data_IF_064665559401
#
_entry.id   IF_064665559401
#
_cell.length_a   1.000
_cell.length_b   1.000
_cell.length_c   1.000
_cell.angle_alpha   90.00
_cell.angle_beta   90.00
_cell.angle_gamma   90.00
#
_symmetry.space_group_name_H-M   'P 1'
#
loop_
_entity.id
_entity.type
_entity.pdbx_description
1 polymer ?
#
# COMPACT_ATOMS: atom_id res chain seq x y z
N UNK A 1 72.41 -15.87 -20.02
CA UNK A 1 71.00 -15.51 -20.08
C UNK A 1 70.63 -15.22 -18.94
N UNK A 2 70.50 -14.01 -18.14
CA UNK A 2 69.80 -13.02 -16.92
C UNK A 2 68.37 -12.33 -17.78
N UNK A 3 67.35 -13.43 -17.67
CA UNK A 3 66.36 -12.53 -17.52
C UNK A 3 65.43 -11.75 -16.61
N UNK A 4 65.22 -10.46 -16.88
CA UNK A 4 64.83 -9.52 -16.22
C UNK A 4 63.21 -9.84 -16.02
N UNK A 5 63.18 -9.95 -14.76
CA UNK A 5 61.50 -9.87 -14.49
C UNK A 5 60.87 -8.70 -14.36
N UNK A 6 60.49 -7.88 -15.39
CA UNK A 6 59.88 -6.53 -15.18
C UNK A 6 58.25 -6.61 -14.33
N UNK A 7 58.54 -6.60 -12.93
CA UNK A 7 57.06 -5.96 -12.43
C UNK A 7 56.48 -5.45 -12.89
N UNK A 8 55.25 -4.91 -13.25
CA UNK A 8 54.42 -3.29 -13.81
C UNK A 8 53.62 -3.56 -12.41
N UNK A 9 53.81 -2.32 -11.81
CA UNK A 9 53.54 -1.91 -10.58
C UNK A 9 51.85 -1.22 -10.80
N UNK A 10 50.68 -1.89 -11.30
CA UNK A 10 48.83 -1.00 -11.37
C UNK A 10 49.24 -0.42 -10.10
N UNK A 11 49.06 1.11 -10.18
CA UNK A 11 48.86 2.04 -8.87
C UNK A 11 47.12 1.93 -9.82
N UNK A 12 46.95 1.39 -8.57
CA UNK A 12 45.38 1.21 -7.99
C UNK A 12 44.92 2.79 -7.65
N UNK A 13 44.62 3.76 -8.21
CA UNK A 13 44.57 5.51 -7.88
C UNK A 13 42.99 4.80 -6.81
N UNK A 14 42.80 4.60 -5.61
CA UNK A 14 41.88 4.54 -4.94
C UNK A 14 41.23 6.21 -4.68
N UNK A 15 40.66 6.49 -6.32
CA UNK A 15 39.48 7.51 -5.79
C UNK A 15 38.64 7.17 -4.54
N UNK A 16 38.77 7.77 -3.47
CA UNK A 16 37.91 7.76 -2.82
C UNK A 16 37.10 8.80 -2.86
N UNK A 17 36.08 8.34 -3.35
CA UNK A 17 34.13 8.85 -3.59
C UNK A 17 33.94 9.20 -2.15
N UNK A 18 34.02 10.25 -1.82
CA UNK A 18 33.74 11.44 -0.87
C UNK A 18 31.94 11.41 -0.88
N UNK A 19 31.03 10.69 -0.33
CA UNK A 19 29.68 11.57 -0.20
C UNK A 19 29.69 12.57 -0.03
N UNK A 20 29.18 13.57 -0.40
CA UNK A 20 28.89 15.31 0.13
C UNK A 20 27.54 15.56 -0.14
N UNK A 21 27.53 16.03 1.45
CA UNK A 21 26.04 16.73 1.87
C UNK A 21 25.80 18.06 1.16
N UNK A 22 25.03 18.25 0.51
CA UNK A 22 24.18 19.20 -0.03
C UNK A 22 22.76 19.76 0.16
N UNK A 23 22.76 21.05 -0.50
CA UNK A 23 21.51 21.75 0.70
C UNK A 23 20.99 22.53 -0.54
N UNK A 24 19.86 22.67 -0.61
CA UNK A 24 18.55 23.21 -1.50
C UNK A 24 17.49 24.16 -0.72
N UNK A 25 17.31 25.50 -0.95
CA UNK A 25 16.53 26.03 -0.31
C UNK A 25 16.32 27.37 -1.14
N UNK A 26 15.15 27.89 -1.30
CA UNK A 26 14.72 28.88 -2.46
C UNK A 26 15.46 30.04 -1.69
N UNK A 27 15.93 30.15 -0.68
CA UNK A 27 16.44 31.48 0.22
C UNK A 27 17.95 31.43 -0.26
N UNK A 28 19.09 30.14 -0.25
CA UNK A 28 20.54 29.85 -0.55
C UNK A 28 20.64 31.43 -1.58
N UNK A 29 22.17 31.29 -1.92
CA UNK A 29 22.64 32.59 -2.42
C UNK A 29 23.11 32.01 -3.46
N UNK A 30 22.60 30.20 -3.66
CA UNK A 30 22.88 29.44 -5.13
C UNK A 30 24.69 29.57 -5.45
N UNK A 31 25.40 29.03 -4.36
CA UNK A 31 26.90 29.17 -4.78
C UNK A 31 26.97 27.63 -4.44
N UNK A 32 27.78 27.14 -5.78
CA UNK A 32 27.84 25.59 -5.64
C UNK A 32 29.30 25.20 -5.09
N UNK A 33 29.70 24.95 -4.41
CA UNK A 33 29.20 22.83 -4.36
C UNK A 33 28.14 22.86 -3.59
N UNK A 34 27.42 23.94 -2.88
CA UNK A 34 25.74 23.81 -2.05
C UNK A 34 26.11 23.06 -1.15
N UNK A 35 26.97 23.05 0.12
CA UNK A 35 27.55 22.36 1.15
C UNK A 35 27.27 23.50 2.60
N UNK A 36 26.37 23.94 2.48
CA UNK A 36 25.51 24.71 3.41
C UNK A 36 24.61 25.34 2.99
N UNK A 37 23.37 25.71 4.34
CA UNK A 37 22.05 26.64 3.58
C UNK A 37 22.46 27.77 2.87
N UNK A 38 22.93 28.31 3.65
CA UNK A 38 23.84 29.54 3.09
C UNK A 38 24.06 29.76 1.90
N UNK A 39 24.84 28.83 0.99
CA UNK A 39 25.23 28.68 0.03
C UNK A 39 24.57 27.89 -0.85
N UNK A 40 22.80 27.12 -0.55
CA UNK A 40 22.33 25.90 -1.07
C UNK A 40 22.14 26.79 -2.68
N UNK A 41 21.59 25.51 -3.20
CA UNK A 41 20.72 25.97 -4.74
C UNK A 41 19.55 26.02 -4.87
N UNK A 42 19.26 27.25 -5.22
CA UNK A 42 17.71 27.38 -5.36
C UNK A 42 16.86 26.74 -6.39
N UNK A 43 17.10 25.58 -7.18
CA UNK A 43 16.45 24.66 -7.59
C UNK A 43 16.92 22.99 -6.90
N UNK A 44 16.35 22.05 -7.50
CA UNK A 44 16.89 21.07 -6.78
C UNK A 44 17.57 20.06 -8.08
N UNK A 45 16.99 20.58 -9.08
CA UNK A 45 17.87 19.86 -10.07
C UNK A 45 19.22 20.14 -10.69
N UNK A 46 18.83 21.82 -10.00
CA UNK A 46 20.55 22.51 -9.87
C UNK A 46 21.78 21.67 -8.77
N UNK A 47 21.23 21.61 -8.09
CA UNK A 47 21.99 20.88 -6.49
C UNK A 47 22.03 19.44 -7.48
N UNK A 48 21.34 18.61 -8.06
CA UNK A 48 21.46 17.09 -8.58
C UNK A 48 22.93 16.87 -9.78
N UNK A 49 22.70 18.30 -10.48
CA UNK A 49 23.69 18.83 -11.39
C UNK A 49 25.15 18.79 -10.78
N UNK A 50 25.08 19.19 -9.76
CA UNK A 50 26.74 19.39 -9.25
C UNK A 50 27.56 17.99 -8.78
N UNK A 51 26.27 17.27 -8.24
CA UNK A 51 26.31 16.03 -7.40
C UNK A 51 26.92 14.64 -7.82
N UNK A 52 27.42 13.82 -7.26
CA UNK A 52 28.11 12.47 -7.10
C UNK A 52 27.01 11.60 -6.72
N UNK A 53 27.56 10.01 -7.83
CA UNK A 53 26.80 9.12 -6.89
C UNK A 53 27.06 8.91 -5.83
N UNK A 54 26.50 8.64 -4.67
CA UNK A 54 26.69 8.63 -2.92
C UNK A 54 26.52 9.71 -2.32
N UNK A 55 26.67 11.01 -2.79
CA UNK A 55 25.99 11.99 -2.15
C UNK A 55 24.67 12.05 -1.77
N UNK A 56 24.11 13.19 -0.32
CA UNK A 56 23.03 13.38 -0.16
C UNK A 56 23.01 15.05 -0.17
N UNK A 57 21.44 15.22 -0.74
CA UNK A 57 20.79 16.46 -0.76
C UNK A 57 19.74 16.60 0.57
N UNK A 58 20.10 17.70 1.25
CA UNK A 58 18.98 17.90 1.98
C UNK A 58 17.94 19.02 1.33
N UNK A 59 16.59 18.95 0.97
CA UNK A 59 15.77 20.00 0.60
C UNK A 59 14.58 20.96 1.62
N UNK A 60 15.38 22.51 1.67
CA UNK A 60 14.43 22.55 2.43
C UNK A 60 13.14 23.25 2.53
N UNK A 61 12.36 23.86 3.19
CA UNK A 61 11.25 24.46 2.88
C UNK A 61 10.96 25.25 1.83
N UNK A 62 9.91 25.27 0.99
CA UNK A 62 10.02 26.15 -0.55
C UNK A 62 8.84 24.82 -1.42
N UNK A 63 8.66 26.18 -2.64
CA UNK A 63 7.85 25.34 -3.77
C UNK A 63 8.80 25.54 -4.93
N UNK A 64 9.28 24.09 -5.19
CA UNK A 64 9.96 23.66 -6.43
C UNK A 64 9.36 23.77 -8.06
N UNK A 65 9.47 24.77 -8.58
CA UNK A 65 8.84 24.57 -10.03
C UNK A 65 9.47 23.82 -10.82
N UNK A 66 9.96 22.61 -10.61
CA UNK A 66 10.85 21.91 -11.87
C UNK A 66 10.60 20.33 -11.80
N UNK A 67 10.59 19.68 -12.74
CA UNK A 67 11.09 18.19 -12.92
C UNK A 67 11.96 17.53 -11.95
N UNK A 68 11.87 16.43 -12.01
CA UNK A 68 13.46 15.99 -10.61
C UNK A 68 13.89 14.84 -11.67
N UNK A 69 15.04 15.16 -12.01
CA UNK A 69 15.76 13.72 -12.92
C UNK A 69 17.12 13.50 -11.66
N UNK A 70 16.73 12.10 -10.79
CA UNK A 70 17.86 11.74 -10.14
C UNK A 70 18.88 10.85 -10.92
N UNK A 71 20.30 11.38 -10.32
CA UNK A 71 21.37 10.19 -10.67
C UNK A 71 21.52 8.57 -9.70
N UNK A 72 22.16 8.05 -9.76
CA UNK A 72 22.23 6.61 -9.33
C UNK A 72 22.82 7.06 -7.93
N UNK A 73 22.69 6.00 -7.04
CA UNK A 73 22.99 6.30 -5.29
C UNK A 73 23.01 7.76 -4.77
N UNK A 74 21.70 8.61 -5.33
CA UNK A 74 21.49 9.98 -4.51
C UNK A 74 20.36 9.42 -3.43
N UNK A 75 21.12 10.20 -2.43
CA UNK A 75 19.64 10.57 -1.29
C UNK A 75 19.01 11.88 -1.55
N UNK A 76 18.51 12.19 -1.64
CA UNK A 76 17.18 13.42 -2.06
C UNK A 76 16.10 13.38 -1.06
N UNK A 77 16.19 14.26 0.20
CA UNK A 77 15.59 14.26 1.35
C UNK A 77 15.13 15.81 1.69
N UNK A 78 13.36 15.96 1.46
CA UNK A 78 12.65 17.17 1.63
C UNK A 78 12.40 17.12 3.24
N UNK A 79 12.49 18.57 3.33
CA UNK A 79 12.11 18.78 5.42
C UNK A 79 10.39 18.29 5.27
N UNK A 80 9.50 17.66 4.61
CA UNK A 80 8.77 17.09 5.18
C UNK A 80 7.37 17.32 3.87
N UNK A 81 6.22 16.40 4.11
CA UNK A 81 4.96 16.88 3.36
C UNK A 81 4.26 17.88 3.26
N UNK A 82 4.51 19.02 4.55
CA UNK A 82 3.81 19.80 4.30
C UNK A 82 4.35 21.36 4.38
N UNK A 83 5.31 21.10 3.74
CA UNK A 83 6.88 22.04 3.59
C UNK A 83 7.48 22.43 2.31
N UNK A 84 7.83 20.64 1.73
CA UNK A 84 9.12 21.02 0.76
C UNK A 84 8.07 20.24 -0.62
N UNK A 85 7.98 20.96 -1.28
CA UNK A 85 7.19 20.86 -2.28
C UNK A 85 7.72 20.95 -4.00
N UNK A 86 6.89 19.95 -4.51
CA UNK A 86 7.62 19.68 -6.11
C UNK A 86 6.17 20.34 -6.65
N UNK A 87 6.46 21.34 -7.54
CA UNK A 87 5.39 21.67 -8.00
C UNK A 87 5.15 21.85 -9.66
N UNK A 88 4.68 20.78 -10.21
CA UNK A 88 4.90 20.10 -12.00
C UNK A 88 3.76 20.96 -12.70
N UNK A 89 2.63 21.26 -12.33
CA UNK A 89 1.71 21.82 -12.86
C UNK A 89 1.08 22.46 -13.79
N UNK A 90 2.37 23.58 -14.19
CA UNK A 90 2.71 24.49 -14.81
C UNK A 90 3.87 23.90 -15.98
N UNK A 91 4.08 22.50 -15.86
CA UNK A 91 5.05 22.09 -16.82
C UNK A 91 5.12 20.82 -17.59
N UNK A 92 3.46 20.98 -17.79
CA UNK A 92 2.71 19.82 -18.39
C UNK A 92 3.37 19.68 -19.98
N UNK A 93 3.70 18.49 -20.39
CA UNK A 93 4.08 18.01 -22.06
C UNK A 93 2.71 17.63 -22.41
N UNK A 94 2.54 17.29 -23.98
CA UNK A 94 1.46 16.78 -24.63
C UNK A 94 1.01 14.98 -24.40
N UNK A 95 2.64 14.45 -23.89
CA UNK A 95 2.69 13.35 -23.52
C UNK A 95 3.92 12.87 -22.67
N UNK A 96 3.91 11.49 -22.33
CA UNK A 96 4.68 10.70 -21.11
C UNK A 96 5.26 11.62 -20.40
N UNK A 97 4.35 12.52 -19.31
CA UNK A 97 5.08 13.16 -18.46
C UNK A 97 5.04 12.49 -16.72
N UNK A 98 6.68 12.55 -16.49
CA UNK A 98 7.31 12.17 -15.05
C UNK A 98 7.54 13.58 -14.38
N UNK A 99 6.94 13.42 -12.89
CA UNK A 99 7.70 14.41 -12.52
C UNK A 99 8.86 13.81 -11.47
N UNK A 100 9.33 12.92 -10.98
CA UNK A 100 10.44 12.55 -10.73
C UNK A 100 10.80 11.47 -11.07
N UNK A 101 12.01 11.23 -11.94
CA UNK A 101 12.62 10.14 -12.31
C UNK A 101 13.68 9.51 -11.66
N UNK A 102 13.53 8.55 -10.80
CA UNK A 102 14.35 7.94 -10.04
C UNK A 102 15.61 6.75 -10.45
N UNK A 103 16.54 6.79 -9.92
CA UNK A 103 17.33 5.81 -10.45
C UNK A 103 17.82 4.88 -9.32
N UNK A 104 18.30 4.07 -9.95
CA UNK A 104 18.86 2.86 -8.61
C UNK A 104 20.06 3.06 -7.71
N UNK A 105 19.73 2.19 -6.43
CA UNK A 105 20.20 2.75 -5.09
C UNK A 105 20.15 4.32 -4.44
N UNK A 106 18.88 4.95 -5.09
CA UNK A 106 18.23 6.00 -4.29
C UNK A 106 17.68 6.33 -3.34
N UNK A 107 17.45 7.27 -2.48
CA UNK A 107 16.40 7.42 -1.90
C UNK A 107 15.66 8.84 -1.61
N UNK A 108 14.42 9.12 -1.68
CA UNK A 108 13.37 9.80 -2.25
C UNK A 108 12.51 10.03 -0.97
N UNK A 109 12.70 10.98 -0.19
CA UNK A 109 11.69 10.99 1.06
C UNK A 109 11.49 12.36 1.10
N UNK A 110 10.28 12.27 2.29
CA UNK A 110 9.94 14.05 2.56
C UNK A 110 9.36 14.82 1.71
N UNK A 111 9.02 14.49 0.70
CA UNK A 111 8.37 15.51 -0.14
C UNK A 111 6.59 15.56 -0.63
N UNK A 112 6.46 16.59 -1.01
CA UNK A 112 5.01 17.40 -1.16
C UNK A 112 4.91 17.03 -2.82
N UNK A 113 4.59 16.08 -3.75
CA UNK A 113 4.50 16.31 -4.85
C UNK A 113 3.21 16.71 -5.81
N UNK A 114 3.03 17.81 -6.56
CA UNK A 114 1.92 18.22 -6.91
C UNK A 114 2.03 17.88 -8.72
N UNK A 115 1.65 16.72 -9.27
CA UNK A 115 1.93 15.95 -10.97
C UNK A 115 1.01 16.84 -11.54
N UNK A 116 1.66 17.11 -12.80
CA UNK A 116 1.00 17.32 -13.61
C UNK A 116 -0.32 16.81 -14.51
N UNK A 117 -1.08 17.27 -15.36
CA UNK A 117 -1.76 15.87 -15.93
C UNK A 117 -2.50 14.99 -15.32
N UNK A 118 -3.50 15.45 -14.40
CA UNK A 118 -4.48 14.11 -13.29
C UNK A 118 -4.72 12.82 -14.24
N UNK A 119 -5.01 12.50 -15.56
CA UNK A 119 -5.52 11.36 -16.31
C UNK A 119 -4.13 10.73 -16.66
N UNK A 120 -3.00 11.17 -16.52
CA UNK A 120 -1.99 9.98 -17.41
C UNK A 120 -0.31 10.92 -17.23
N UNK A 121 0.04 11.84 -16.04
CA UNK A 121 1.27 12.16 -15.67
C UNK A 121 1.86 11.09 -14.39
N UNK A 122 2.85 10.90 -14.56
CA UNK A 122 3.38 9.80 -13.31
C UNK A 122 4.03 10.82 -12.37
N UNK A 123 4.22 10.41 -10.72
CA UNK A 123 4.32 10.84 -9.68
C UNK A 123 5.91 10.90 -9.95
N UNK A 124 5.97 9.60 -9.24
CA UNK A 124 7.73 8.78 -9.32
C UNK A 124 7.25 7.75 -10.42
N UNK A 125 8.54 7.88 -10.98
CA UNK A 125 8.63 6.67 -12.43
C UNK A 125 10.47 5.93 -11.06
N UNK A 126 10.65 4.91 -11.05
CA UNK A 126 11.42 4.24 -10.95
C UNK A 126 12.02 3.04 -11.62
N UNK A 127 13.31 3.19 -12.50
CA UNK A 127 13.64 2.24 -13.18
C UNK A 127 15.15 1.57 -13.18
N UNK A 128 15.08 0.31 -12.74
CA UNK A 128 16.32 -0.57 -12.94
C UNK A 128 16.32 -1.25 -14.45
N UNK A 129 17.59 -1.18 -15.13
CA UNK A 129 17.83 -1.67 -16.25
C UNK A 129 18.35 -3.13 -16.53
N UNK A 130 18.53 -3.50 -15.20
CA UNK A 130 18.69 -4.65 -15.20
C UNK A 130 17.59 -5.63 -14.75
N UNK A 131 17.63 -6.81 -15.42
CA UNK A 131 16.31 -7.82 -15.01
C UNK A 131 16.27 -8.35 -13.47
N UNK A 132 17.09 -8.29 -12.67
CA UNK A 132 17.33 -9.13 -11.69
C UNK A 132 16.77 -7.80 -10.81
N UNK A 133 16.86 -6.81 -11.07
CA UNK A 133 16.13 -5.36 -10.30
C UNK A 133 17.17 -5.58 -9.79
N UNK A 134 17.28 -4.07 -8.92
CA UNK A 134 18.22 -3.06 -7.96
C UNK A 134 17.19 -2.17 -6.68
N UNK A 135 17.54 -1.97 -5.71
CA UNK A 135 16.98 -1.75 -4.46
C UNK A 135 16.73 0.06 -4.81
N UNK A 136 15.56 0.38 -3.88
CA UNK A 136 15.83 1.90 -3.76
C UNK A 136 14.94 2.33 -2.83
N UNK A 137 14.24 3.64 -2.35
CA UNK A 137 13.75 3.97 -1.11
C UNK A 137 12.82 4.79 -1.59
N UNK A 138 11.32 4.97 -2.02
CA UNK A 138 10.46 6.07 -1.92
C UNK A 138 9.79 5.82 -0.54
N UNK A 139 9.81 6.56 0.30
CA UNK A 139 9.37 7.12 1.40
C UNK A 139 8.38 8.42 2.09
N UNK A 140 7.67 8.49 2.74
CA UNK A 140 6.89 9.50 3.68
C UNK A 140 6.35 10.78 2.65
N UNK A 141 6.57 10.44 0.94
CA UNK A 141 6.21 11.43 0.62
C UNK A 141 4.57 11.48 0.20
N UNK A 142 3.98 12.70 -0.40
CA UNK A 142 2.45 13.11 -0.58
C UNK A 142 2.52 12.79 -1.92
N UNK A 143 1.71 12.05 -2.63
CA UNK A 143 1.49 12.52 -3.92
C UNK A 143 -0.04 12.68 -5.01
N UNK A 144 0.20 13.62 -5.30
CA UNK A 144 -1.39 13.79 -5.66
C UNK A 144 -1.38 14.57 -7.52
N UNK A 145 -2.54 14.67 -8.00
CA UNK A 145 -2.95 14.55 -9.22
C UNK A 145 -2.17 13.89 -10.51
N UNK A 146 -1.96 13.20 -9.69
CA UNK A 146 -1.12 11.84 -10.54
C UNK A 146 -2.20 11.00 -11.56
N UNK A 147 -1.82 10.56 -12.64
CA UNK A 147 -2.73 9.47 -13.57
C UNK A 147 -2.04 8.25 -12.71
N UNK A 148 -0.85 8.28 -12.32
CA UNK A 148 0.08 7.14 -11.95
C UNK A 148 0.98 7.94 -11.01
N UNK A 149 0.35 7.15 -9.50
CA UNK A 149 0.98 8.03 -8.32
C UNK A 149 2.94 7.64 -8.03
N UNK A 150 2.84 6.18 -8.38
CA UNK A 150 4.16 5.46 -8.27
C UNK A 150 4.39 4.00 -9.74
N UNK A 151 5.40 4.36 -10.67
CA UNK A 151 5.54 3.34 -11.37
C UNK A 151 7.34 2.67 -10.83
N UNK A 152 6.96 1.63 -10.21
CA UNK A 152 7.90 0.62 -10.82
C UNK A 152 8.63 -0.30 -11.77
N UNK A 153 9.62 -0.45 -12.05
CA UNK A 153 10.46 -1.26 -12.99
C UNK A 153 11.25 -2.10 -12.04
N UNK A 154 11.27 -3.50 -12.00
CA UNK A 154 12.64 -4.02 -11.73
C UNK A 154 12.98 -3.99 -10.74
N UNK A 155 11.92 -3.43 -9.73
CA UNK A 155 12.67 -2.54 -7.81
C UNK A 155 12.79 -4.05 -7.28
N UNK A 156 14.17 -4.38 -6.77
CA UNK A 156 14.70 -5.48 -6.17
C UNK A 156 14.80 -5.08 -5.14
N UNK A 157 13.95 -5.79 -3.58
CA UNK A 157 14.66 -5.51 -2.42
C UNK A 157 14.29 -3.90 -1.74
N UNK A 158 13.73 -3.16 -3.03
CA UNK A 158 13.62 -2.01 -2.28
C UNK A 158 12.50 -1.85 -1.81
N UNK A 159 12.41 -0.59 -1.20
CA UNK A 159 10.90 -0.45 -0.13
C UNK A 159 9.95 0.92 -1.36
N UNK A 160 9.10 0.99 -1.02
CA UNK A 160 7.95 1.98 -1.06
C UNK A 160 7.05 2.09 0.13
N UNK A 161 7.06 3.20 0.87
CA UNK A 161 6.64 2.41 1.98
C UNK A 161 6.25 4.00 3.04
N UNK A 162 5.07 4.31 3.60
CA UNK A 162 4.24 5.32 4.48
C UNK A 162 4.14 6.92 3.35
N UNK A 163 4.38 6.47 1.78
CA UNK A 163 3.43 7.36 1.47
C UNK A 163 2.22 7.61 1.38
N UNK A 164 1.81 8.74 1.10
CA UNK A 164 0.34 9.11 0.51
C UNK A 164 -0.07 9.44 -0.90
N UNK A 165 -0.90 8.61 -0.97
CA UNK A 165 -1.08 8.66 -2.68
C UNK A 165 -2.41 9.40 -2.91
N UNK A 166 -2.95 10.24 -3.52
CA UNK A 166 -4.72 11.19 -3.41
C UNK A 166 -4.89 11.11 -5.10
N UNK A 167 -4.96 9.88 -5.87
CA UNK A 167 -5.12 9.56 -6.91
C UNK A 167 -6.79 9.43 -7.40
N UNK A 168 -6.73 10.26 -8.37
CA UNK A 168 -8.36 10.85 -8.85
C UNK A 168 -7.98 10.17 -10.40
N UNK A 169 -9.52 10.08 -11.50
CA UNK A 169 -9.71 10.58 -12.64
C UNK A 169 -9.15 9.29 -13.25
N UNK A 170 -9.44 7.94 -13.56
CA UNK A 170 -9.15 6.88 -14.35
C UNK A 170 -7.52 6.67 -13.70
N UNK A 171 -6.73 7.14 -12.58
CA UNK A 171 -5.37 7.28 -12.41
C UNK A 171 -5.45 5.74 -11.90
N UNK A 172 -3.99 5.33 -11.41
CA UNK A 172 -3.63 3.90 -10.67
C UNK A 172 -2.33 4.58 -9.08
N UNK A 173 -3.07 3.89 -8.00
CA UNK A 173 -2.10 4.31 -7.16
C UNK A 173 -0.57 3.42 -7.23
N UNK A 174 -0.40 2.65 -7.35
CA UNK A 174 1.02 1.95 -7.03
C UNK A 174 1.18 1.04 -8.31
N UNK A 175 2.12 0.68 -9.45
CA UNK A 175 2.36 -0.31 -10.55
C UNK A 175 4.05 -0.73 -10.31
N UNK A 176 3.88 -2.17 -10.25
CA UNK A 176 5.01 -2.85 -10.57
C UNK A 176 4.94 -3.55 -11.64
N UNK A 177 6.42 -3.38 -12.54
CA UNK A 177 6.61 -3.87 -13.53
C UNK A 177 7.56 -4.75 -13.86
N UNK A 178 7.81 -5.93 -13.35
CA UNK A 178 8.82 -7.10 -13.33
C UNK A 178 9.35 -7.71 -14.41
N UNK A 179 10.75 -7.91 -14.75
CA UNK A 179 10.63 -9.01 -15.79
C UNK A 179 11.58 -10.06 -15.32
N UNK A 180 12.48 -10.15 -14.26
CA UNK A 180 12.78 -10.93 -13.46
C UNK A 180 12.57 -11.06 -12.24
N UNK A 181 12.19 -12.17 -11.36
CA UNK A 181 12.12 -12.27 -9.76
C UNK A 181 12.14 -10.91 -8.88
N UNK A 182 11.91 -9.63 -9.21
CA UNK A 182 12.21 -8.50 -8.43
C UNK A 182 10.64 -8.66 -7.59
N UNK A 183 11.40 -8.45 -6.19
CA UNK A 183 10.69 -8.77 -5.21
C UNK A 183 10.25 -6.67 -4.87
N UNK A 184 9.54 -5.97 -5.31
CA UNK A 184 9.40 -5.27 -4.45
C UNK A 184 8.47 -5.06 -3.09
N UNK A 185 8.64 -4.41 -1.57
CA UNK A 185 8.33 -4.19 -0.67
C UNK A 185 7.40 -2.88 -0.97
N UNK A 186 6.13 -3.05 -1.15
CA UNK A 186 5.28 -1.89 -0.69
C UNK A 186 4.61 -1.98 0.58
N UNK A 187 4.72 -1.12 1.62
CA UNK A 187 4.02 -1.26 2.95
C UNK A 187 3.88 0.12 3.99
N UNK A 188 2.58 0.03 4.41
CA UNK A 188 2.31 1.41 5.04
C UNK A 188 1.72 2.40 4.28
N UNK A 189 1.64 2.06 2.65
CA UNK A 189 1.33 3.26 2.25
C UNK A 189 -0.56 3.66 2.35
N UNK A 190 -0.39 5.11 2.62
CA UNK A 190 -1.87 5.24 2.43
C UNK A 190 -2.90 5.57 0.98
N UNK A 191 -3.59 5.30 0.63
CA UNK A 191 -3.44 5.21 -1.00
C UNK A 191 -5.21 5.22 -1.38
N UNK A 192 -5.52 6.50 -1.49
CA UNK A 192 -6.52 6.97 -2.03
C UNK A 192 -7.32 6.82 -3.66
N UNK A 193 -8.11 6.43 -3.90
CA UNK A 193 -8.39 6.54 -5.31
C UNK A 193 -9.51 6.48 -5.74
N UNK A 194 -10.54 7.36 -6.55
CA UNK A 194 -11.32 7.92 -6.94
C UNK A 194 -12.18 8.28 -8.15
N UNK A 195 -13.12 7.55 -8.83
CA UNK A 195 -13.14 7.57 -10.02
C UNK A 195 -12.09 7.03 -11.10
N UNK A 196 -11.63 5.87 -10.51
CA UNK A 196 -9.93 5.69 -10.89
C UNK A 196 -9.66 3.89 -11.35
N UNK A 197 -8.85 2.99 -10.93
CA UNK A 197 -8.40 2.10 -11.72
C UNK A 197 -8.30 1.25 -10.56
N UNK A 198 -7.38 1.11 -10.00
CA UNK A 198 -6.60 0.49 -8.88
C UNK A 198 -6.23 1.10 -7.75
N UNK A 199 -5.60 0.65 -6.81
CA UNK A 199 -5.09 1.34 -5.72
C UNK A 199 -3.75 0.53 -5.95
N UNK A 200 -3.57 -0.87 -6.12
CA UNK A 200 -2.16 -1.62 -6.50
C UNK A 200 -2.07 -2.41 -7.59
N UNK A 201 -1.37 -2.14 -8.57
CA UNK A 201 -1.23 -2.95 -9.74
C UNK A 201 0.29 -3.94 -9.76
N UNK A 202 0.40 -4.88 -9.28
CA UNK A 202 1.49 -5.55 -9.84
C UNK A 202 1.16 -6.77 -11.27
N UNK A 203 2.03 -6.03 -12.22
CA UNK A 203 1.49 -6.10 -13.64
C UNK A 203 1.85 -7.47 -13.90
N UNK A 204 3.87 -7.67 -14.06
CA UNK A 204 4.15 -8.95 -14.49
C UNK A 204 5.47 -8.88 -13.84
N UNK A 205 5.51 -10.55 -13.86
CA UNK A 205 6.74 -11.20 -13.48
C UNK A 205 7.64 -10.89 -12.16
N UNK A 206 7.16 -9.95 -11.23
CA UNK A 206 7.52 -9.87 -10.18
C UNK A 206 7.25 -10.65 -8.96
N UNK A 207 8.19 -10.75 -7.76
CA UNK A 207 7.24 -11.21 -6.28
C UNK A 207 7.26 -10.01 -5.38
N UNK A 208 5.90 -9.24 -5.88
CA UNK A 208 5.97 -8.18 -4.68
C UNK A 208 5.43 -8.66 -3.43
N UNK A 209 5.60 -8.19 -2.58
CA UNK A 209 5.05 -8.07 -1.32
C UNK A 209 4.69 -6.66 -0.94
N UNK A 210 2.93 -7.18 -0.65
CA UNK A 210 2.04 -5.46 -0.01
C UNK A 210 1.91 -5.83 1.07
N UNK A 211 2.47 -4.66 1.96
CA UNK A 211 1.82 -5.53 3.52
C UNK A 211 1.43 -4.20 4.34
N UNK A 212 0.51 -4.03 5.42
CA UNK A 212 -0.08 -3.00 5.91
C UNK A 212 -0.16 -1.56 5.02
N UNK A 213 -0.72 -1.84 4.16
CA UNK A 213 -1.12 -0.58 3.46
C UNK A 213 -2.93 -0.22 3.63
N UNK A 214 -3.13 0.81 3.47
CA UNK A 214 -4.73 1.42 3.87
C UNK A 214 -4.82 1.70 2.02
N UNK A 215 -6.17 0.88 1.18
CA UNK A 215 -6.52 2.02 0.38
C UNK A 215 -7.79 1.91 0.45
N UNK A 216 -8.17 3.00 0.00
CA UNK A 216 -9.71 3.59 0.22
C UNK A 216 -10.37 4.01 -1.67
N UNK A 217 -10.62 3.20 -1.64
CA UNK A 217 -11.62 3.07 -3.21
C UNK A 217 -13.17 3.46 -3.55
N UNK A 218 -12.72 4.70 -4.09
CA UNK A 218 -14.67 4.62 -4.18
C UNK A 218 -14.80 5.02 -6.07
N UNK A 219 -15.77 3.84 -6.74
CA UNK A 219 -15.83 4.49 -8.30
C UNK A 219 -15.32 3.93 -8.56
N UNK A 220 -14.52 2.73 -8.37
CA UNK A 220 -13.13 2.15 -9.36
C UNK A 220 -13.54 1.20 -9.57
N UNK A 221 -11.81 0.40 -10.55
CA UNK A 221 -12.08 -1.14 -11.13
C UNK A 221 -11.91 -1.87 -10.17
N UNK A 222 -10.71 -1.86 -9.20
CA UNK A 222 -11.16 -2.66 -8.36
C UNK A 222 -9.58 -2.09 -6.94
N UNK A 223 -9.39 -3.27 -5.46
CA UNK A 223 -8.56 -2.35 -4.71
C UNK A 223 -6.92 -2.72 -5.03
N UNK A 224 -6.63 -4.08 -5.50
CA UNK A 224 -5.76 -4.79 -5.56
C UNK A 224 -5.83 -5.47 -6.83
N UNK A 225 -4.95 -5.14 -7.89
CA UNK A 225 -5.10 -6.36 -9.13
C UNK A 225 -4.02 -7.27 -9.33
N UNK A 226 -3.78 -8.67 -9.22
CA UNK A 226 -2.87 -9.49 -8.99
C UNK A 226 -1.98 -9.46 -10.42
N UNK A 227 -2.19 -9.21 -10.84
CA UNK A 227 -1.99 -8.94 -12.74
C UNK A 227 -1.30 -10.39 -13.22
N UNK A 228 -0.43 -10.65 -13.69
CA UNK A 228 0.21 -11.44 -14.56
C UNK A 228 1.89 -11.96 -13.41
N UNK A 229 1.43 -11.63 -11.90
CA UNK A 229 2.84 -11.82 -11.45
C UNK A 229 3.52 -13.19 -11.24
N UNK A 230 4.47 -13.44 -11.14
CA UNK A 230 5.07 -15.31 -10.81
C UNK A 230 4.65 -15.87 -9.37
N UNK A 231 4.75 -14.85 -8.64
CA UNK A 231 4.01 -14.92 -7.15
C UNK A 231 3.39 -13.50 -6.45
N UNK A 232 2.29 -13.42 -5.55
CA UNK A 232 2.15 -12.31 -4.54
C UNK A 232 1.69 -12.48 -3.53
N UNK A 233 2.60 -11.18 -2.91
CA UNK A 233 2.02 -11.79 -1.26
C UNK A 233 1.19 -10.43 -0.80
N UNK A 234 -0.02 -10.68 -0.44
CA UNK A 234 -1.03 -9.56 0.14
C UNK A 234 -0.80 -10.01 1.44
N UNK A 235 -0.69 -9.20 2.31
CA UNK A 235 -0.38 -9.35 4.26
C UNK A 235 -0.93 -8.41 4.98
N UNK A 236 -1.97 -8.55 5.89
CA UNK A 236 -2.38 -7.33 6.80
C UNK A 236 -2.64 -5.81 6.24
N UNK A 237 -3.51 -5.88 4.76
CA UNK A 237 -3.77 -4.93 4.21
C UNK A 237 -5.10 -4.70 4.78
N UNK A 238 -5.56 -3.42 4.82
CA UNK A 238 -7.06 -2.90 5.23
C UNK A 238 -7.24 -2.10 3.41
N UNK A 239 -8.71 -2.85 3.03
CA UNK A 239 -8.96 -2.18 1.96
C UNK A 239 -10.74 -1.70 2.00
N UNK A 240 -10.68 -0.56 1.80
CA UNK A 240 -12.23 -0.01 1.60
C UNK A 240 -12.97 0.29 0.50
N UNK A 241 -13.53 -0.81 -0.17
CA UNK A 241 -14.01 -0.34 -1.59
C UNK A 241 -15.46 -0.28 -2.04
N UNK A 242 -15.83 0.88 -2.21
CA UNK A 242 -17.07 1.55 -2.39
C UNK A 242 -17.38 1.37 -3.88
N UNK A 243 -18.41 0.41 -4.74
CA UNK A 243 -19.07 0.62 -5.94
C UNK A 243 -17.57 0.42 -6.78
N UNK A 244 -16.99 -0.65 -6.88
CA UNK A 244 -15.92 -1.27 -8.00
C UNK A 244 -16.91 -2.68 -8.75
N UNK A 245 -16.52 -2.18 -9.92
CA UNK A 245 -16.34 -2.97 -11.04
C UNK A 245 -15.99 -3.88 -11.21
N UNK A 246 -14.50 -4.71 -10.66
CA UNK A 246 -13.87 -5.44 -10.19
C UNK A 246 -13.83 -6.14 -9.06
N UNK A 247 -13.20 -7.31 -8.50
CA UNK A 247 -13.47 -7.11 -6.76
C UNK A 247 -12.02 -6.76 -6.28
N UNK A 248 -12.11 -6.05 -5.03
CA UNK A 248 -11.64 -5.68 -4.35
C UNK A 248 -10.05 -6.25 -4.00
N UNK A 249 -10.17 -7.46 -3.61
CA UNK A 249 -8.72 -8.22 -4.41
C UNK A 249 -8.57 -9.20 -5.42
N UNK A 250 -7.46 -9.63 -6.28
CA UNK A 250 -8.33 -10.04 -7.77
C UNK A 250 -6.61 -10.82 -7.36
N UNK A 251 -6.42 -11.95 -7.64
CA UNK A 251 -5.42 -13.32 -7.35
C UNK A 251 -5.64 -13.52 -8.63
N UNK A 252 -4.99 -13.75 -9.59
CA UNK A 252 -4.86 -14.10 -10.83
C UNK A 252 -3.72 -15.34 -11.14
N UNK A 253 -4.14 -16.18 -11.64
CA UNK A 253 -3.71 -17.69 -12.10
C UNK A 253 -2.25 -18.43 -11.19
N UNK A 254 -1.02 -18.02 -10.44
CA UNK A 254 0.02 -18.54 -9.51
C UNK A 254 0.42 -18.16 -8.06
N UNK A 255 0.51 -19.15 -7.28
CA UNK A 255 1.08 -18.65 -6.12
C UNK A 255 1.11 -17.42 -5.45
N UNK A 256 -0.17 -16.99 -5.19
CA UNK A 256 -0.57 -15.72 -4.41
C UNK A 256 -0.64 -16.12 -2.90
N UNK A 257 -0.28 -15.81 -1.90
CA UNK A 257 -0.22 -15.69 -0.76
C UNK A 257 -1.57 -14.28 -0.30
N UNK A 258 -2.62 -14.42 0.46
CA UNK A 258 -3.49 -13.40 0.48
C UNK A 258 -3.88 -13.80 1.99
N UNK A 259 -3.20 -13.15 2.54
CA UNK A 259 -3.55 -13.38 4.75
C UNK A 259 -3.41 -12.32 5.19
N UNK A 260 -4.69 -12.07 6.53
CA UNK A 260 -4.71 -11.46 7.07
C UNK A 260 -5.16 -9.75 6.78
N UNK A 261 -5.35 -9.97 5.40
CA UNK A 261 -6.54 -8.56 5.02
C UNK A 261 -7.96 -8.57 5.78
N UNK A 262 -8.16 -7.09 5.86
CA UNK A 262 -9.75 -6.43 5.80
C UNK A 262 -10.10 -6.47 5.05
N UNK A 263 -11.22 -6.59 4.50
CA UNK A 263 -11.60 -5.98 3.10
C UNK A 263 -13.41 -5.30 3.49
N UNK A 264 -13.47 -4.00 3.42
CA UNK A 264 -14.96 -3.59 3.55
C UNK A 264 -15.61 -3.17 2.40
N UNK A 265 -16.25 -3.83 1.55
CA UNK A 265 -16.40 -3.96 -0.03
C UNK A 265 -18.29 -2.92 0.30
N UNK A 266 -18.31 -1.84 -0.11
CA UNK A 266 -19.49 -1.77 -0.25
C UNK A 266 -20.14 -1.55 -1.91
N UNK A 267 -21.08 -2.16 -1.99
CA UNK A 267 -21.44 -2.24 -3.22
C UNK A 267 -20.40 -2.57 -4.45
N UNK A 268 -19.34 -3.26 -3.94
CA UNK A 268 -18.11 -4.13 -4.99
C UNK A 268 -19.00 -5.27 -5.62
N UNK A 269 -17.97 -5.95 -6.36
CA UNK A 269 -18.35 -7.18 -7.54
C UNK A 269 -17.74 -8.08 -6.32
N UNK A 270 -16.85 -8.32 -5.82
CA UNK A 270 -16.76 -9.12 -4.68
C UNK A 270 -15.70 -8.84 -3.56
N UNK A 271 -15.19 -9.12 -2.49
CA UNK A 271 -13.90 -8.72 -1.91
C UNK A 271 -13.26 -9.29 -2.13
N UNK A 272 -12.89 -10.62 -2.04
CA UNK A 272 -11.65 -11.64 -2.54
C UNK A 272 -12.16 -12.32 -3.83
N UNK A 273 -11.37 -13.17 -4.69
CA UNK A 273 -11.69 -13.39 -5.76
C UNK A 273 -10.21 -14.12 -6.13
N UNK A 274 -9.69 -15.37 -6.21
CA UNK A 274 -8.86 -16.39 -6.67
C UNK A 274 -8.88 -17.28 -7.41
N UNK A 275 -7.85 -17.82 -8.15
CA UNK A 275 -7.46 -19.02 -8.81
C UNK A 275 -6.60 -19.83 -8.54
N UNK A 276 -6.14 -20.64 -9.25
CA UNK A 276 -5.13 -21.57 -9.19
C UNK A 276 -4.46 -22.35 -7.92
N UNK A 277 -2.95 -22.00 -8.06
CA UNK A 277 -2.50 -22.35 -6.68
C UNK A 277 -2.50 -21.12 -5.49
N UNK A 278 -3.33 -20.82 -5.60
CA UNK A 278 -3.32 -19.16 -4.57
C UNK A 278 -3.96 -20.11 -3.09
N UNK A 279 -3.06 -19.67 -2.20
CA UNK A 279 -4.10 -19.50 -0.85
C UNK A 279 -4.03 -18.31 0.01
N UNK A 280 -5.57 -18.25 0.30
CA UNK A 280 -6.26 -17.64 0.46
C UNK A 280 -6.74 -17.44 2.07
N UNK A 281 -6.24 -17.13 3.10
CA UNK A 281 -6.26 -17.51 4.73
C UNK A 281 -6.45 -16.06 5.74
N UNK A 282 -7.41 -16.56 6.85
CA UNK A 282 -7.09 -15.25 7.38
C UNK A 282 -7.44 -14.24 7.48
N UNK A 283 -8.11 -14.12 6.21
CA UNK A 283 -9.18 -13.03 5.75
C UNK A 283 -10.50 -12.57 6.52
N UNK A 284 -10.66 -11.13 6.92
CA UNK A 284 -12.26 -11.20 7.44
C UNK A 284 -12.58 -10.08 5.60
N UNK A 285 -13.73 -10.21 5.43
CA UNK A 285 -14.42 -9.84 4.44
C UNK A 285 -15.94 -9.39 4.10
N UNK A 286 -16.14 -8.11 4.62
CA UNK A 286 -17.49 -7.76 5.22
C UNK A 286 -18.07 -6.86 4.31
N UNK A 287 -19.53 -6.98 4.28
CA UNK A 287 -20.26 -5.75 3.04
C UNK A 287 -20.77 -6.02 1.77
N UNK A 288 -19.38 -7.00 1.28
CA UNK A 288 -19.72 -6.79 -0.28
C UNK A 288 -20.94 -8.25 -0.75
N UNK A 289 -21.20 -8.09 -2.27
CA UNK A 289 -21.97 -8.14 -2.72
C UNK A 289 -21.87 -9.68 -2.93
N UNK A 290 -20.79 -9.79 -2.99
CA UNK A 290 -19.76 -11.49 -3.01
C UNK A 290 -18.14 -11.70 -2.00
N UNK A 291 -18.68 -12.20 -1.14
CA UNK A 291 -17.14 -12.50 -0.33
C UNK A 291 -15.95 -12.48 -0.54
N UNK A 292 -15.28 -14.33 -0.13
CA UNK A 292 -14.43 -14.67 -1.18
C UNK A 292 -14.85 -15.68 -1.48
N UNK A 293 -14.52 -15.55 -2.98
CA UNK A 293 -14.86 -16.65 -3.79
C UNK A 293 -13.78 -17.19 -4.52
N UNK A 294 -13.72 -18.02 -5.35
CA UNK A 294 -12.86 -18.93 -6.19
C UNK A 294 -13.12 -19.53 -7.88
N UNK A 295 -12.30 -19.56 -8.48
CA UNK A 295 -12.11 -20.62 -9.36
C UNK A 295 -11.37 -21.33 -9.80
N UNK A 296 -11.63 -22.47 -10.08
CA UNK A 296 -10.54 -23.38 -10.16
C UNK A 296 -10.27 -24.24 -8.58
N UNK A 297 -8.93 -24.04 -7.92
CA UNK A 297 -7.73 -24.74 -7.19
C UNK A 297 -7.52 -24.41 -6.59
N UNK A 298 -8.04 -23.10 -6.42
CA UNK A 298 -7.51 -22.25 -5.20
C UNK A 298 -8.09 -23.01 -3.82
N UNK A 299 -6.42 -23.18 -2.39
CA UNK A 299 -6.97 -23.22 -0.83
C UNK A 299 -7.74 -21.85 -0.42
N UNK A 300 -8.55 -21.98 -0.37
CA UNK A 300 -9.60 -21.30 1.41
C UNK A 300 -9.74 -21.76 2.28
N UNK A 301 -9.42 -21.46 3.33
CA UNK A 301 -9.36 -21.80 4.57
C UNK A 301 -9.27 -20.80 5.45
N UNK A 302 -9.66 -20.83 6.93
CA UNK A 302 -9.28 -20.34 7.83
C UNK A 302 -9.88 -18.62 7.55
N UNK A 303 -10.91 -17.98 6.96
CA UNK A 303 -11.19 -16.92 6.51
C UNK A 303 -12.75 -16.35 7.11
N UNK A 304 -12.66 -15.40 7.58
CA UNK A 304 -14.39 -14.72 8.19
C UNK A 304 -14.72 -14.31 6.74
N UNK A 305 -15.97 -14.45 6.27
CA UNK A 305 -16.75 -13.41 5.15
C UNK A 305 -17.95 -13.50 6.05
N UNK A 306 -18.72 -11.57 6.46
CA UNK A 306 -19.80 -11.64 7.33
C UNK A 306 -20.44 -10.43 6.31
N UNK A 307 -21.78 -10.44 6.14
CA UNK A 307 -22.57 -9.87 5.97
C UNK A 307 -22.21 -9.22 4.48
N UNK A 308 -22.04 -10.45 4.23
CA UNK A 308 -21.47 -9.93 2.27
C UNK A 308 -23.33 -10.40 1.95
N UNK A 309 -23.82 -10.55 0.65
CA UNK A 309 -25.05 -10.74 -0.02
C UNK A 309 -24.82 -12.79 -0.20
N UNK A 310 -23.93 -12.73 -0.45
CA UNK A 310 -23.09 -14.26 -0.43
C UNK A 310 -21.44 -14.45 -0.08
N UNK A 311 -21.47 -14.93 0.79
CA UNK A 311 -20.13 -15.24 2.03
C UNK A 311 -19.30 -16.07 1.01
N UNK A 312 -19.58 -17.07 0.39
CA UNK A 312 -18.82 -18.08 -0.20
C UNK A 312 -19.07 -18.94 -1.64
N UNK A 313 -19.09 -17.57 -2.41
CA UNK A 313 -19.73 -18.03 -3.86
C UNK A 313 -18.57 -19.37 -4.80
N UNK A 314 -19.23 -20.14 -5.66
CA UNK A 314 -18.26 -20.84 -5.93
C UNK A 314 -17.77 -21.77 -5.81
N UNK A 315 -17.86 -22.46 -4.40
CA UNK A 315 -17.86 -23.48 -4.02
C UNK A 315 -17.75 -23.62 -2.41
N UNK A 316 -17.86 -24.68 -1.69
CA UNK A 316 -18.41 -25.20 -0.33
C UNK A 316 -16.96 -25.15 1.31
N UNK A 317 -17.48 -23.65 1.42
CA UNK A 317 -16.08 -23.55 2.54
C UNK A 317 -16.43 -25.01 3.25
N UNK A 318 -15.04 -24.93 4.00
CA UNK A 318 -15.22 -26.20 5.28
C UNK A 318 -15.76 -25.37 6.43
N UNK A 319 -14.97 -26.02 7.86
CA UNK A 319 -15.16 -25.63 9.29
C UNK A 319 -14.51 -24.66 9.24
N UNK A 320 -13.63 -24.47 8.96
CA UNK A 320 -12.01 -23.40 9.20
C UNK A 320 -12.50 -22.17 8.34
N UNK A 321 -13.30 -21.91 7.32
CA UNK A 321 -14.28 -20.84 6.82
C UNK A 321 -15.74 -20.43 7.72
N UNK A 322 -15.56 -18.79 8.40
CA UNK A 322 -16.49 -18.45 9.46
C UNK A 322 -17.07 -17.91 8.67
N UNK A 323 -18.62 -17.21 9.44
CA UNK A 323 -19.64 -16.44 8.71
C UNK A 323 -20.00 -15.63 10.13
N UNK A 324 -19.45 -15.11 10.84
CA UNK A 324 -19.61 -14.63 12.20
C UNK A 324 -18.79 -12.73 12.26
N UNK A 325 -19.69 -12.10 13.04
CA UNK A 325 -19.35 -11.27 13.25
C UNK A 325 -18.09 -10.53 13.75
N UNK A 326 -17.27 -9.84 13.71
CA UNK A 326 -16.10 -9.70 13.41
C UNK A 326 -15.75 -9.11 15.29
N UNK A 327 -16.40 -8.48 15.44
CA UNK A 327 -16.90 -7.99 16.81
C UNK A 327 -15.94 -6.88 16.89
N UNK A 328 -15.30 -5.90 15.60
CA UNK A 328 -14.19 -5.02 15.81
C UNK A 328 -14.92 -3.73 16.75
N UNK A 329 -13.75 -3.24 17.92
CA UNK A 329 -13.98 -2.24 18.20
C UNK A 329 -14.94 -1.21 17.88
N UNK A 330 -14.43 -0.38 16.60
CA UNK A 330 -15.11 0.53 15.85
C UNK A 330 -14.45 0.83 14.46
N UNK A 331 -15.55 0.42 13.95
CA UNK A 331 -15.51 0.60 12.01
C UNK A 331 -15.27 1.78 11.95
N UNK A 332 -16.68 2.82 11.94
CA UNK A 332 -16.59 4.12 11.94
C UNK A 332 -15.04 4.82 12.22
N UNK A 333 -14.42 4.61 13.03
CA UNK A 333 -13.19 5.49 13.56
C UNK A 333 -11.86 4.65 12.81
N UNK A 334 -11.95 3.52 12.39
CA UNK A 334 -11.44 3.10 11.52
C UNK A 334 -10.30 2.06 12.46
N UNK A 335 -11.12 1.81 13.72
CA UNK A 335 -10.44 1.09 14.41
C UNK A 335 -10.66 -0.50 14.49
N UNK A 336 -9.94 -1.54 13.24
CA UNK A 336 -10.39 -2.73 13.46
C UNK A 336 -9.72 -3.85 14.51
N UNK A 337 -9.23 -3.37 15.38
CA UNK A 337 -8.93 -4.37 16.38
C UNK A 337 -9.79 -5.46 16.98
N UNK A 338 -9.55 -6.71 17.37
CA UNK A 338 -10.99 -7.74 18.01
C UNK A 338 -11.01 -7.19 19.26
N UNK A 339 -12.64 -7.17 19.73
CA UNK A 339 -13.20 -7.42 20.93
C UNK A 339 -12.82 -8.65 22.10
N UNK A 340 -12.78 -8.75 22.96
CA UNK A 340 -12.37 -9.63 23.86
C UNK A 340 -12.93 -10.91 23.38
N UNK A 341 -14.49 -11.07 23.06
CA UNK A 341 -15.06 -12.79 22.65
C UNK A 341 -15.07 -12.41 21.58
N UNK A 342 -14.66 -11.91 20.79
CA UNK A 342 -14.77 -11.85 18.78
C UNK A 342 -14.37 -13.47 18.71
N UNK A 343 -14.83 -14.38 18.03
CA UNK A 343 -15.07 -15.72 17.51
C UNK A 343 -13.86 -15.37 16.35
N UNK A 344 -13.11 -14.23 15.49
CA UNK A 344 -11.76 -14.26 15.03
C UNK A 344 -10.56 -14.18 16.03
N UNK A 345 -10.75 -14.56 17.24
CA UNK A 345 -9.36 -14.38 17.95
C UNK A 345 -8.47 -16.29 17.25
N UNK A 346 -7.50 -16.52 17.30
CA UNK A 346 -6.85 -17.64 17.32
C UNK A 346 -7.75 -18.35 16.82
N UNK A 347 -8.44 -17.81 15.63
CA UNK A 347 -9.06 -18.40 14.83
C UNK A 347 -8.51 -18.87 13.32
N UNK A 348 -7.53 -18.24 13.09
CA UNK A 348 -6.58 -18.33 11.63
C UNK A 348 -5.79 -20.08 11.61
N UNK A 349 -5.12 -19.58 10.49
CA UNK A 349 -4.41 -20.86 10.01
C UNK A 349 -3.26 -21.40 11.81
N UNK A 350 -2.97 -22.49 11.52
CA UNK A 350 -2.14 -22.83 13.20
C UNK A 350 -0.89 -22.80 12.69
N UNK A 351 -0.73 -22.87 11.54
CA UNK A 351 0.97 -22.65 11.39
C UNK A 351 1.57 -20.68 10.92
N UNK A 352 0.37 -20.39 11.18
CA UNK A 352 0.86 -18.77 11.02
C UNK A 352 0.19 -18.50 12.70
N UNK A 353 1.73 -17.56 12.65
CA UNK A 353 1.29 -17.13 14.52
C UNK A 353 1.58 -15.78 14.66
N UNK A 354 0.87 -15.31 15.64
CA UNK A 354 0.63 -14.09 15.93
C UNK A 354 2.12 -13.35 16.92
N UNK A 355 2.24 -11.75 16.33
CA UNK A 355 3.39 -11.50 17.61
C UNK A 355 4.38 -11.85 18.88
N UNK A 356 2.87 -12.52 19.49
CA UNK A 356 2.93 -13.29 20.89
C UNK A 356 3.55 -14.67 20.94
N UNK A 357 3.45 -15.45 19.88
CA UNK A 357 3.69 -16.81 19.41
C UNK A 357 2.34 -17.41 19.53
N UNK A 358 0.74 -16.68 19.97
CA UNK A 358 -0.13 -17.30 19.80
C UNK A 358 -0.95 -17.98 18.15
N UNK A 359 -1.75 -18.95 17.64
CA UNK A 359 -2.14 -18.93 17.07
C UNK A 359 -2.72 -17.69 16.21
N UNK A 360 -2.49 -17.35 15.25
CA UNK A 360 -3.39 -16.44 14.54
C UNK A 360 -4.30 -15.78 14.38
N UNK A 361 -4.88 -14.88 14.76
CA UNK A 361 -6.11 -14.34 14.63
C UNK A 361 -6.34 -14.16 13.62
N UNK A 362 -7.46 -13.93 12.88
CA UNK A 362 -8.42 -13.72 11.44
C UNK A 362 -8.46 -12.06 10.95
N UNK A 363 -8.09 -11.55 10.53
CA UNK A 363 -7.76 -9.96 9.99
C UNK A 363 -6.30 -9.32 9.61
N UNK A 364 -7.10 -8.22 10.08
CA UNK A 364 -5.14 -7.17 9.68
C UNK A 364 -4.39 -7.43 10.96
N UNK A 365 -4.37 -7.60 11.73
CA UNK A 365 -3.81 -7.69 13.41
C UNK A 365 -3.01 -8.56 13.98
N UNK A 366 -3.73 -10.07 12.88
CA UNK A 366 -3.19 -11.12 13.66
C UNK A 366 -1.95 -11.10 12.19
N UNK A 367 -1.54 -12.53 12.70
CA UNK A 367 -0.25 -12.81 11.87
C UNK A 367 1.29 -12.39 12.25
N UNK A 368 2.49 -12.70 11.56
CA UNK A 368 3.89 -12.14 12.07
C UNK A 368 4.12 -10.53 11.67
N UNK A 369 3.26 -9.92 10.80
CA UNK A 369 3.50 -8.36 10.50
C UNK A 369 2.01 -7.59 11.26
N UNK A 370 1.32 -8.27 11.80
CA UNK A 370 0.07 -7.49 12.41
C UNK A 370 0.61 -6.83 14.35
N UNK A 371 0.08 -6.91 14.93
CA UNK A 371 0.40 -6.12 16.10
C UNK A 371 0.03 -6.89 17.06
N UNK A 372 0.27 -7.21 18.35
CA UNK A 372 -0.18 -7.69 19.58
C UNK A 372 -1.18 -6.30 20.38
N UNK A 373 -1.72 -6.61 21.11
CA UNK A 373 -2.57 -5.83 22.05
C UNK A 373 -3.50 -6.42 23.15
N UNK A 374 -4.13 -5.95 24.38
CA UNK A 374 -4.57 -6.84 25.17
C UNK A 374 -6.18 -6.68 24.87
N UNK A 375 -6.72 -7.69 24.13
CA UNK A 375 -8.68 -7.86 24.13
C UNK A 375 -9.06 -6.68 25.48
N UNK A 376 -9.93 -5.78 25.44
CA UNK A 376 -11.16 -5.37 25.80
C UNK A 376 -12.46 -5.78 25.60
N UNK A 377 -12.90 -6.11 27.11
CA UNK A 377 -14.47 -6.23 26.69
C UNK A 377 -15.20 -4.63 26.43
N UNK A 378 -15.94 -4.42 25.56
CA UNK A 378 -16.55 -3.80 25.16
C UNK A 378 -18.07 -3.91 25.42
N UNK A 379 -19.01 -3.59 25.75
CA UNK A 379 -20.18 -3.53 25.36
C UNK A 379 -20.51 -3.60 24.26
N UNK A 380 -21.79 -4.88 23.54
CA UNK A 380 -22.24 -4.89 22.65
C UNK A 380 -22.96 -3.37 21.46
N UNK A 381 -22.75 -3.37 20.40
CA UNK A 381 -23.33 -2.14 19.59
C UNK A 381 -24.76 -2.13 19.79
N UNK A 382 -25.10 -0.94 20.03
CA UNK A 382 -26.58 -0.26 20.04
C UNK A 382 -27.36 -0.97 18.86
N UNK A 383 -28.37 -1.14 18.91
CA UNK A 383 -29.53 -1.26 17.91
C UNK A 383 -29.57 -1.23 16.97
N UNK A 384 -29.49 -1.54 15.80
CA UNK A 384 -29.66 -0.58 14.58
C UNK A 384 -30.64 -0.50 13.84
N UNK A 385 -30.90 0.72 13.04
CA UNK A 385 -32.54 0.67 12.22
C UNK A 385 -33.43 0.54 13.25
N UNK A 386 -33.44 1.40 14.35
CA UNK A 386 -34.18 0.92 15.70
C UNK A 386 -35.92 2.27 15.16
N UNK A 387 -37.04 1.79 14.56
CA UNK A 387 -38.02 2.25 14.41
C UNK A 387 -39.11 1.79 15.41
N UNK A 388 -40.37 3.13 15.38
CA UNK A 388 -40.83 3.06 16.32
C UNK A 388 -42.47 3.35 15.68
N UNK A 389 -43.28 2.23 15.18
CA UNK A 389 -44.85 2.16 15.04
C UNK A 389 -46.03 2.45 16.28
N UNK A 390 -46.63 3.64 16.31
CA UNK A 390 -47.84 3.41 17.09
C UNK A 390 -49.18 2.97 16.03
N UNK A 391 -49.95 2.12 16.85
CA UNK A 391 -51.39 1.50 16.84
C UNK A 391 -52.60 2.12 17.91
N UNK A 392 -53.21 1.78 17.83
CA UNK A 392 -53.89 2.59 18.08
C UNK A 392 -54.53 2.05 19.73
N UNK A 393 -53.56 0.97 20.46
CA UNK A 393 -53.10 0.93 21.73
C UNK A 393 -51.85 0.41 21.92
N UNK A 394 -50.48 0.22 21.47
CA UNK A 394 -49.20 -0.66 20.92
C UNK A 394 -48.10 0.41 20.50
N UNK A 395 -46.86 0.16 20.73
CA UNK A 395 -46.19 0.69 20.50
C UNK A 395 -44.79 -0.42 19.65
N UNK A 396 -45.45 -0.19 18.61
CA UNK A 396 -44.28 -1.54 17.67
C UNK A 396 -42.91 -1.76 17.69
N UNK A 397 -41.97 -1.63 18.40
CA UNK A 397 -40.32 -1.54 18.13
C UNK A 397 -39.71 -2.44 16.91
N UNK A 398 -39.45 -2.27 15.72
CA UNK A 398 -38.43 -2.91 15.29
C UNK A 398 -36.69 -2.17 14.83
N UNK A 399 -35.92 -3.03 14.72
CA UNK A 399 -34.84 -2.90 14.90
C UNK A 399 -33.98 -4.41 14.09
N UNK A 400 -32.74 -3.78 13.97
CA UNK A 400 -31.71 -4.98 13.20
C UNK A 400 -30.99 -6.33 14.54
N UNK A 401 -30.95 -7.27 14.74
CA UNK A 401 -30.83 -8.07 15.64
C UNK A 401 -29.09 -8.13 16.04
N UNK A 402 -28.68 -7.43 17.06
CA UNK A 402 -27.16 -7.75 17.39
C UNK A 402 -26.61 -8.93 17.18
N UNK A 403 -25.18 -9.02 16.64
CA UNK A 403 -24.79 -10.43 16.10
C UNK A 403 -23.90 -10.79 16.54
N UNK A 404 -23.15 -9.72 17.76
CA UNK A 404 -21.61 -10.09 18.35
C UNK A 404 -22.26 -11.55 19.40
N UNK A 405 -20.85 -12.23 19.48
CA UNK A 405 -20.95 -13.34 20.56
C UNK A 405 -21.21 -13.36 21.48
N UNK A 406 -20.95 -11.95 22.03
CA UNK A 406 -21.18 -11.53 23.72
C UNK A 406 -22.37 -11.22 23.83
N UNK A 407 -23.64 -10.66 23.03
CA UNK A 407 -24.93 -10.09 22.97
C UNK A 407 -25.37 -11.05 24.21
N UNK A 408 -26.07 -10.02 25.33
CA UNK A 408 -27.07 -11.37 25.71
C UNK A 408 -28.41 -11.00 25.06
N UNK A 409 -28.99 -10.36 25.62
CA UNK A 409 -30.78 -9.66 25.55
C UNK A 409 -30.46 -8.27 25.69
N UNK A 410 -31.67 -7.99 24.59
CA UNK A 410 -31.81 -6.21 24.92
C UNK A 410 -33.23 -5.99 25.97
N UNK A 411 -32.88 -4.36 27.09
CA UNK A 411 -33.52 -3.80 27.61
C UNK A 411 -34.92 -2.89 26.89
N UNK A 412 -35.65 -3.16 27.53
CA UNK A 412 -36.90 -1.68 26.88
C UNK A 412 -37.40 -1.46 28.23
N UNK A 413 -37.21 -0.09 28.08
CA UNK A 413 -37.50 0.67 29.26
C UNK A 413 -38.64 1.54 28.97
N UNK A 414 -39.62 1.90 29.42
CA UNK A 414 -40.46 2.62 29.41
C UNK A 414 -41.17 4.22 30.02
#
# INVERSE_FOLDING_TARGET
>A
MKTKLTILTFLLLNILTYSEIRYVSPQGNNTAPFISWATASNTIQGCIDVSSPGDTIYVGNGVYKEVVTMIRKLALIGSGIDSCIIDTRELATETNFVAVTMQPYCTFEGFYLIVSKKNWGVGVDYFSPLFSGEPALIANNKIVNAGLGIWLTNLNNGYVRNNILVINNLGRGIKTEDFDNAQAIIEGNYITVNNGIYGIVPAIGGKPILRNNVIIGKDITGGISGGSTDSLFVINNLLIIENSSSPSITLNKYNAYCTNNIILGYNNERGIFGGGNNIISNNNVSYAKEGIGRIGTAKISYNNAWQNEVNYPNFIPDSTNLSVDPMFVNEDSLDFRLQMFSPLIDAGDPEILDKDGSRSDIGLFGGPYGESYKYQDYAPKPPKNLTAEMNENEVILNWLYNTEADFSHYRVYR
#
